data_IF_603690265854
#
_entry.id   IF_603690265854
#
_cell.length_a   1.000
_cell.length_b   1.000
_cell.length_c   1.000
_cell.angle_alpha   90.00
_cell.angle_beta   90.00
_cell.angle_gamma   90.00
#
_symmetry.space_group_name_H-M   'P 1'
#
loop_
_entity.id
_entity.type
_entity.pdbx_description
1 polymer ?
#
# COMPACT_ATOMS: atom_id res chain seq x y z
N UNK A 1 42.43 28.41 82.84
CA UNK A 1 44.34 28.99 82.54
C UNK A 1 44.72 27.55 81.47
N UNK A 2 45.32 27.95 80.76
CA UNK A 2 46.71 27.00 80.01
C UNK A 2 45.57 25.81 78.97
N UNK A 3 46.12 25.71 77.88
CA UNK A 3 46.08 24.92 76.45
C UNK A 3 47.42 24.47 76.39
N UNK A 4 47.88 23.05 76.39
CA UNK A 4 48.73 22.10 75.38
C UNK A 4 48.43 21.17 74.87
N UNK A 5 48.13 20.83 73.94
CA UNK A 5 49.36 20.57 72.95
C UNK A 5 49.13 18.87 72.61
N UNK A 6 48.99 18.68 71.44
CA UNK A 6 49.34 17.00 70.65
C UNK A 6 49.24 16.75 69.22
N UNK A 7 49.65 17.32 68.55
CA UNK A 7 50.11 16.60 66.89
C UNK A 7 50.34 14.94 67.49
N UNK A 8 49.73 14.15 66.82
CA UNK A 8 50.25 13.14 65.76
C UNK A 8 49.15 11.78 64.65
N UNK A 9 49.54 11.96 63.77
CA UNK A 9 49.97 10.67 62.81
C UNK A 9 48.34 10.23 62.33
N UNK A 10 48.46 10.53 60.71
CA UNK A 10 47.23 9.57 59.95
C UNK A 10 47.59 7.83 59.56
N UNK A 11 46.03 7.47 59.50
CA UNK A 11 46.37 5.90 59.42
C UNK A 11 45.16 6.03 58.48
N UNK A 12 45.39 6.40 57.09
CA UNK A 12 44.39 5.25 56.05
C UNK A 12 43.93 4.04 56.45
N UNK A 13 41.89 3.80 56.06
CA UNK A 13 41.59 2.63 55.96
C UNK A 13 41.33 3.08 54.50
N UNK A 14 41.36 1.83 53.31
CA UNK A 14 41.03 1.61 52.23
C UNK A 14 39.65 1.19 52.21
N UNK A 15 38.54 1.33 52.36
CA UNK A 15 36.97 0.62 51.97
C UNK A 15 36.31 1.45 51.04
N UNK A 16 35.53 -0.07 50.26
CA UNK A 16 34.94 0.04 49.54
C UNK A 16 35.12 -0.13 48.01
N UNK A 17 35.64 -1.38 47.84
CA UNK A 17 35.72 -1.93 46.34
C UNK A 17 33.83 -1.64 45.83
N UNK A 18 34.03 -0.90 44.62
CA UNK A 18 32.56 -1.06 43.80
C UNK A 18 32.70 -1.71 42.68
N UNK A 19 32.43 -2.90 42.23
CA UNK A 19 32.02 -3.59 41.08
C UNK A 19 31.07 -2.99 40.94
N UNK A 20 31.93 -2.41 39.76
CA UNK A 20 30.70 -1.74 38.07
C UNK A 20 30.22 -3.07 37.71
N UNK A 21 29.26 -3.44 38.57
CA UNK A 21 28.26 -4.00 37.29
C UNK A 21 27.89 -2.90 36.21
N UNK A 22 28.82 -3.37 34.84
CA UNK A 22 28.02 -2.94 33.98
C UNK A 22 27.05 -3.62 33.21
N UNK A 23 25.86 -2.75 32.73
CA UNK A 23 24.17 -3.38 32.93
C UNK A 23 24.89 -3.98 31.06
N UNK A 24 24.86 -4.87 30.94
CA UNK A 24 24.55 -6.02 29.42
C UNK A 24 23.10 -5.48 28.87
N UNK A 25 22.70 -4.09 29.10
CA UNK A 25 21.41 -3.56 28.26
C UNK A 25 22.37 -3.61 26.41
N UNK A 26 20.82 -5.04 26.43
CA UNK A 26 20.94 -5.50 24.90
C UNK A 26 20.40 -4.40 24.70
N UNK A 27 21.31 -3.30 23.71
CA UNK A 27 20.52 -2.53 22.97
C UNK A 27 19.25 -2.77 22.10
N UNK A 28 17.93 -2.85 22.35
CA UNK A 28 16.96 -3.38 21.73
C UNK A 28 16.99 -3.16 20.31
N UNK A 29 17.88 -3.42 19.27
CA UNK A 29 17.81 -2.78 18.07
C UNK A 29 15.99 -2.43 17.42
N UNK A 30 15.64 -1.33 17.71
CA UNK A 30 14.67 -0.81 17.44
C UNK A 30 14.25 -1.53 15.65
N UNK A 31 13.54 -2.36 15.32
CA UNK A 31 13.38 -2.82 14.12
C UNK A 31 13.47 -1.58 13.14
N UNK A 32 14.36 -1.42 12.35
CA UNK A 32 13.68 -0.40 11.57
C UNK A 32 12.74 -0.39 10.94
N UNK A 33 12.28 0.51 10.81
CA UNK A 33 10.62 1.38 10.45
C UNK A 33 10.63 0.19 9.37
N UNK A 34 9.88 -0.66 9.43
CA UNK A 34 9.28 -1.39 7.75
C UNK A 34 8.18 -0.63 6.83
N UNK A 35 9.37 -0.13 5.63
CA UNK A 35 8.50 0.90 4.94
C UNK A 35 7.07 -0.79 4.68
N UNK A 36 6.02 -0.02 4.53
CA UNK A 36 4.61 -0.62 4.07
C UNK A 36 4.23 -0.44 2.75
N UNK A 37 3.60 -1.31 1.61
CA UNK A 37 3.50 -0.56 0.54
C UNK A 37 2.15 -0.93 0.62
N UNK A 38 1.26 -0.05 -0.18
CA UNK A 38 -0.42 0.11 -0.13
C UNK A 38 -0.66 0.38 -1.66
N UNK A 39 -1.93 -0.34 -1.96
CA UNK A 39 -2.61 0.01 -2.99
C UNK A 39 -4.50 -0.16 -3.22
N UNK A 40 -4.27 1.21 -2.87
CA UNK A 40 -5.81 1.92 -2.74
C UNK A 40 -6.66 1.58 -4.03
N UNK A 41 -7.89 0.92 -4.18
CA UNK A 41 -8.54 1.24 -4.89
C UNK A 41 -10.03 1.51 -5.00
N UNK A 42 -10.61 2.49 -5.73
CA UNK A 42 -11.86 3.19 -5.40
C UNK A 42 -12.52 2.59 -7.07
N UNK A 43 -13.43 2.04 -7.06
CA UNK A 43 -14.30 1.64 -7.99
C UNK A 43 -15.49 1.84 -7.73
N UNK A 44 -16.63 1.29 -9.17
CA UNK A 44 -17.89 1.76 -8.81
C UNK A 44 -18.30 -0.11 -8.43
N UNK A 45 -17.88 -1.00 -9.31
CA UNK A 45 -18.23 -2.09 -9.07
C UNK A 45 -17.24 -3.32 -9.41
N UNK A 46 -17.61 -4.52 -8.58
CA UNK A 46 -16.56 -5.18 -8.05
C UNK A 46 -16.54 -6.33 -9.56
N UNK A 47 -16.99 -6.54 -10.70
CA UNK A 47 -16.68 -7.04 -11.60
C UNK A 47 -15.86 -6.32 -12.77
N UNK A 48 -16.51 -5.51 -12.95
CA UNK A 48 -15.63 -4.11 -13.96
C UNK A 48 -14.48 -4.18 -13.17
N UNK A 49 -13.78 -4.12 -12.17
CA UNK A 49 -12.66 -4.08 -11.55
C UNK A 49 -11.74 -5.17 -11.56
N UNK A 50 -12.22 -6.59 -11.55
CA UNK A 50 -11.80 -7.71 -11.54
C UNK A 50 -11.67 -7.87 -13.28
N UNK A 51 -12.66 -7.62 -14.11
CA UNK A 51 -12.14 -7.73 -15.29
C UNK A 51 -11.11 -6.89 -15.98
N UNK A 52 -11.04 -5.88 -15.31
CA UNK A 52 -9.95 -4.16 -15.77
C UNK A 52 -9.05 -5.06 -15.70
N UNK A 53 -8.50 -4.97 -14.05
CA UNK A 53 -6.97 -5.22 -13.03
C UNK A 53 -6.65 -6.00 -12.05
N UNK A 54 -7.99 -7.18 -12.13
CA UNK A 54 -8.07 -8.00 -11.36
C UNK A 54 -6.60 -9.04 -11.07
N UNK A 55 -6.18 -9.18 -12.12
CA UNK A 55 -4.61 -9.97 -12.61
C UNK A 55 -3.69 -8.85 -11.73
N UNK A 56 -3.22 -7.78 -12.05
CA UNK A 56 -2.39 -6.70 -11.18
C UNK A 56 -2.56 -6.66 -9.82
N UNK A 57 -4.13 -6.44 -9.25
CA UNK A 57 -4.41 -6.63 -8.31
C UNK A 57 -3.46 -7.41 -7.34
N UNK A 58 -3.87 -8.99 -7.83
CA UNK A 58 -3.44 -10.41 -7.62
C UNK A 58 -2.14 -10.57 -7.48
N UNK A 59 -1.53 -10.09 -8.21
CA UNK A 59 0.52 -10.33 -8.59
C UNK A 59 0.70 -9.06 -7.37
N UNK A 60 -0.16 -8.33 -7.40
CA UNK A 60 0.27 -7.09 -6.04
C UNK A 60 0.33 -7.73 -4.56
N UNK A 61 -1.12 -8.33 -4.72
CA UNK A 61 -1.35 -9.20 -3.28
C UNK A 61 -0.27 -9.94 -2.79
N UNK A 62 -0.40 -10.53 -3.56
CA UNK A 62 1.01 -11.95 -3.43
C UNK A 62 2.52 -11.57 -4.23
N UNK A 63 2.49 -10.37 -4.15
CA UNK A 63 3.89 -9.39 -3.47
C UNK A 63 4.06 -9.19 -2.17
N UNK A 64 2.94 -9.35 -1.44
CA UNK A 64 3.12 -8.57 0.31
C UNK A 64 2.24 -7.25 -0.09
N UNK A 65 1.83 -6.65 -1.15
CA UNK A 65 1.04 -5.34 -0.96
C UNK A 65 -0.04 -5.58 0.06
N UNK A 66 -0.47 -4.37 0.61
CA UNK A 66 -1.56 -4.44 1.49
C UNK A 66 -2.71 -3.68 0.06
N UNK A 67 -3.71 -4.22 -0.62
CA UNK A 67 -4.84 -4.29 -1.64
C UNK A 67 -5.98 -3.66 -1.09
N UNK A 68 -6.26 -2.49 -0.62
CA UNK A 68 -7.33 -2.27 0.40
C UNK A 68 -8.74 -2.03 -1.09
N UNK A 69 -9.70 -1.87 -1.09
CA UNK A 69 -11.05 -2.11 -2.46
C UNK A 69 -12.00 -1.40 -1.22
N UNK A 70 -12.04 0.01 -2.11
CA UNK A 70 -13.71 0.13 -1.68
C UNK A 70 -14.70 0.40 -3.22
N UNK A 71 -15.40 -0.35 -2.85
CA UNK A 71 -16.85 -0.46 -4.12
C UNK A 71 -18.24 0.10 -3.58
N UNK A 72 -18.63 0.34 -4.64
CA UNK A 72 -19.98 1.14 -4.21
C UNK A 72 -21.43 -0.17 -3.38
N UNK A 73 -22.39 0.40 -3.00
CA UNK A 73 -23.02 -0.90 -2.79
C UNK A 73 -23.55 -1.99 -3.50
N UNK A 74 -23.46 -3.05 -3.59
CA UNK A 74 -24.03 -4.02 -4.21
C UNK A 74 -22.59 -4.90 -4.52
N UNK A 75 -21.44 -4.63 -4.49
CA UNK A 75 -20.39 -5.17 -4.79
C UNK A 75 -20.32 -6.75 -4.52
N UNK A 76 -19.67 -7.66 -5.32
CA UNK A 76 -19.24 -9.41 -5.00
C UNK A 76 -18.25 -9.03 -4.71
N UNK A 77 -18.27 -8.89 -3.01
CA UNK A 77 -17.29 -8.83 -2.10
C UNK A 77 -16.31 -10.08 -2.36
N UNK A 78 -16.70 -11.48 -2.55
CA UNK A 78 -16.64 -12.99 -2.79
C UNK A 78 -15.39 -12.77 -4.00
N UNK A 79 -15.79 -12.10 -4.93
CA UNK A 79 -14.85 -12.29 -5.88
C UNK A 79 -13.82 -11.60 -5.56
N UNK A 80 -13.41 -10.45 -4.75
CA UNK A 80 -12.58 -9.72 -4.71
C UNK A 80 -11.54 -10.40 -3.45
N UNK A 81 -12.55 -11.06 -2.71
CA UNK A 81 -11.28 -11.48 -2.05
C UNK A 81 -11.06 -13.08 -2.21
N UNK A 82 -11.45 -13.66 -3.63
CA UNK A 82 -10.54 -14.87 -4.34
C UNK A 82 -9.03 -14.15 -4.87
N UNK A 83 -9.05 -12.85 -5.19
CA UNK A 83 -7.71 -12.37 -5.52
C UNK A 83 -6.84 -11.87 -4.36
N UNK A 84 -7.08 -12.07 -3.00
CA UNK A 84 -6.35 -11.95 -2.10
C UNK A 84 -7.06 -10.38 -1.23
N UNK A 85 -7.65 -9.41 -1.80
CA UNK A 85 -7.75 -8.08 -1.39
C UNK A 85 -8.74 -7.93 -0.54
N UNK A 86 -8.50 -6.38 0.15
CA UNK A 86 -9.34 -6.42 1.19
C UNK A 86 -10.14 -5.54 0.65
N UNK A 87 -11.85 -5.79 0.99
CA UNK A 87 -12.66 -4.69 1.10
C UNK A 87 -12.85 -4.00 2.19
N UNK A 88 -13.03 -2.63 1.86
CA UNK A 88 -13.38 -1.74 3.00
C UNK A 88 -13.86 -0.32 2.42
N UNK A 89 -14.72 0.14 2.99
CA UNK A 89 -15.16 1.27 3.28
C UNK A 89 -14.85 2.49 2.69
N UNK A 90 -14.81 3.61 1.78
CA UNK A 90 -13.75 4.55 1.50
C UNK A 90 -13.90 5.85 2.42
N UNK A 91 -14.30 5.55 3.99
CA UNK A 91 -13.71 6.17 4.81
C UNK A 91 -12.45 5.21 5.72
N UNK A 92 -12.29 4.19 5.29
CA UNK A 92 -11.17 3.62 5.62
C UNK A 92 -10.03 3.62 4.98
N UNK A 93 -10.47 3.51 3.54
CA UNK A 93 -9.38 3.62 2.60
C UNK A 93 -8.62 5.20 2.81
N UNK A 94 -8.90 6.11 2.81
CA UNK A 94 -8.14 7.02 2.87
C UNK A 94 -7.56 7.07 4.26
N UNK A 95 -7.94 6.82 5.16
CA UNK A 95 -7.32 7.06 6.91
C UNK A 95 -6.06 5.40 7.04
N UNK A 96 -5.90 4.96 6.28
CA UNK A 96 -4.77 3.89 5.79
C UNK A 96 -3.29 4.18 5.65
N UNK A 97 -3.08 5.75 5.39
CA UNK A 97 -1.58 5.74 5.03
C UNK A 97 -0.88 6.63 6.49
N UNK A 98 -0.24 5.14 6.99
CA UNK A 98 0.75 5.80 8.14
C UNK A 98 1.55 6.56 7.57
N UNK A 99 2.48 7.20 8.30
CA UNK A 99 3.75 8.19 7.53
C UNK A 99 4.56 7.11 7.03
N UNK A 100 5.13 6.43 7.48
CA UNK A 100 5.69 5.21 6.66
C UNK A 100 5.25 4.17 5.67
N UNK A 101 4.44 4.67 5.10
CA UNK A 101 3.76 4.05 3.69
C UNK A 101 3.94 4.55 2.53
N UNK A 102 4.72 3.78 1.58
CA UNK A 102 4.39 4.22 -0.19
C UNK A 102 2.80 3.54 -0.15
N UNK A 103 1.91 4.39 -1.08
CA UNK A 103 0.53 4.55 -1.76
C UNK A 103 0.06 4.15 -3.29
N UNK A 104 -0.04 3.94 -3.37
CA UNK A 104 -0.74 3.91 -5.13
C UNK A 104 -2.22 3.86 -4.80
N UNK A 105 -2.68 4.89 -5.86
CA UNK A 105 -4.31 4.92 -5.76
C UNK A 105 -4.71 4.50 -6.71
N UNK A 106 -5.47 3.53 -7.25
CA UNK A 106 -6.00 2.92 -8.20
C UNK A 106 -7.48 3.27 -8.72
N UNK A 107 -8.06 4.18 -9.54
CA UNK A 107 -9.19 4.67 -10.07
C UNK A 107 -9.83 4.03 -10.51
N UNK A 108 -11.30 3.65 -11.20
CA UNK A 108 -11.80 3.16 -12.02
C UNK A 108 -12.80 4.34 -12.75
N UNK A 109 -12.36 4.63 -14.04
CA UNK A 109 -12.73 5.74 -14.83
C UNK A 109 -14.54 5.49 -14.74
N UNK A 110 -15.24 4.73 -14.90
CA UNK A 110 -16.57 4.81 -13.85
C UNK A 110 -16.89 5.61 -13.18
N UNK A 111 -16.14 5.96 -12.54
CA UNK A 111 -16.25 6.16 -11.11
C UNK A 111 -16.20 7.97 -11.20
N UNK A 112 -15.31 8.22 -12.18
CA UNK A 112 -14.45 9.57 -12.36
C UNK A 112 -15.84 10.15 -13.43
N UNK A 113 -16.56 9.81 -14.13
CA UNK A 113 -17.36 9.92 -14.99
C UNK A 113 -18.88 9.74 -14.33
N UNK A 114 -19.13 9.69 -13.39
CA UNK A 114 -20.24 9.52 -12.32
C UNK A 114 -20.55 11.11 -11.39
N UNK A 115 -19.38 11.96 -11.89
CA UNK A 115 -19.35 13.25 -11.02
C UNK A 115 -19.33 13.35 -9.64
N UNK A 116 -19.07 12.27 -8.90
CA UNK A 116 -18.80 11.84 -7.41
C UNK A 116 -17.60 12.70 -7.28
N UNK A 117 -17.33 13.93 -7.71
CA UNK A 117 -15.46 14.49 -7.73
C UNK A 117 -14.97 14.69 -6.12
N UNK A 118 -15.94 14.73 -5.45
CA UNK A 118 -15.42 14.41 -3.87
C UNK A 118 -15.14 13.86 -3.14
N UNK A 119 -15.07 12.42 -3.99
CA UNK A 119 -14.70 11.22 -3.41
C UNK A 119 -13.48 10.69 -4.15
N UNK A 120 -13.09 11.11 -5.18
CA UNK A 120 -11.94 10.99 -6.40
C UNK A 120 -10.52 11.62 -5.88
N UNK A 121 -10.45 12.62 -5.45
CA UNK A 121 -9.63 13.42 -5.21
C UNK A 121 -9.11 14.29 -3.97
N UNK A 122 -9.18 13.25 -2.35
CA UNK A 122 -8.79 13.85 -1.45
C UNK A 122 -7.24 13.56 -1.58
N UNK A 123 -6.76 14.68 -2.48
CA UNK A 123 -5.38 14.95 -2.66
C UNK A 123 -4.41 13.54 -2.21
N UNK A 124 -4.74 12.61 -3.32
CA UNK A 124 -4.25 11.24 -3.24
C UNK A 124 -2.46 11.64 -2.91
N UNK A 125 -2.44 10.74 -1.74
CA UNK A 125 -0.79 10.54 -1.54
C UNK A 125 0.05 9.39 -2.50
N UNK A 126 0.79 9.79 -3.42
CA UNK A 126 1.34 8.75 -3.64
C UNK A 126 1.20 8.59 -5.34
N UNK A 127 1.45 7.62 -6.21
CA UNK A 127 1.32 7.62 -7.88
C UNK A 127 -0.22 7.40 -7.74
N UNK A 128 -1.12 7.59 -8.40
CA UNK A 128 -2.01 7.65 -8.86
C UNK A 128 -2.26 7.05 -10.73
N UNK A 129 -3.03 5.42 -11.01
CA UNK A 129 -3.14 4.78 -11.96
C UNK A 129 -4.76 4.98 -12.22
N UNK A 130 -5.61 5.00 -13.44
CA UNK A 130 -6.92 5.19 -13.73
C UNK A 130 -7.22 3.69 -14.27
N UNK A 131 -8.07 2.70 -14.29
CA UNK A 131 -8.40 1.37 -14.82
C UNK A 131 -9.81 2.06 -15.48
N UNK A 132 -10.01 0.59 -16.50
CA UNK A 132 -11.36 0.70 -17.13
C UNK A 132 -11.26 0.72 -18.67
N UNK A 133 -12.22 0.57 -19.06
CA UNK A 133 -12.46 0.62 -20.74
C UNK A 133 -11.44 1.51 -21.63
N UNK A 134 -11.79 2.90 -21.04
CA UNK A 134 -10.86 4.36 -21.48
C UNK A 134 -10.66 5.38 -20.39
N UNK A 135 -10.10 5.87 -21.07
CA UNK A 135 -9.28 7.17 -20.37
C UNK A 135 -10.43 8.16 -19.77
N UNK A 136 -9.64 8.41 -18.49
CA UNK A 136 -10.60 9.24 -17.58
C UNK A 136 -11.48 10.64 -18.47
N UNK A 137 -12.36 10.93 -18.93
CA UNK A 137 -12.40 12.39 -19.15
C UNK A 137 -12.32 13.49 -18.38
N UNK A 138 -11.59 14.17 -19.01
CA UNK A 138 -10.86 15.14 -18.45
C UNK A 138 -9.61 15.72 -18.57
N UNK A 139 -8.89 14.57 -18.53
CA UNK A 139 -7.34 14.24 -18.49
C UNK A 139 -6.56 14.12 -19.78
N UNK A 140 -7.36 13.82 -20.92
CA UNK A 140 -6.60 14.22 -22.11
C UNK A 140 -5.28 14.74 -22.35
N UNK A 141 -4.09 13.97 -22.78
CA UNK A 141 -3.53 14.41 -22.65
C UNK A 141 -2.41 14.57 -21.51
N UNK A 142 -2.82 14.32 -20.47
CA UNK A 142 -2.20 14.43 -19.08
C UNK A 142 -2.09 13.01 -18.58
N UNK A 143 -2.61 11.84 -19.35
CA UNK A 143 -2.48 10.26 -18.49
C UNK A 143 -1.77 9.51 -19.87
N UNK A 144 -0.87 8.68 -19.43
CA UNK A 144 0.05 7.62 -20.37
C UNK A 144 -0.78 6.20 -19.91
N UNK A 145 -0.96 6.09 -21.39
CA UNK A 145 -1.60 4.35 -21.75
C UNK A 145 -0.77 3.43 -21.06
N UNK A 146 -0.84 2.45 -20.11
CA UNK A 146 0.21 1.55 -20.30
C UNK A 146 -0.71 0.26 -20.21
N UNK A 147 0.24 -1.15 -20.64
CA UNK A 147 0.18 -2.57 -20.62
C UNK A 147 0.69 -3.03 -19.47
N UNK A 148 0.16 -3.94 -18.40
CA UNK A 148 0.82 -4.77 -17.16
C UNK A 148 0.02 -6.24 -18.03
N UNK A 149 0.96 -7.53 -18.04
CA UNK A 149 0.97 -8.88 -18.03
C UNK A 149 0.83 -9.52 -16.71
N UNK A 150 -0.42 -10.46 -16.50
CA UNK A 150 -0.47 -11.09 -15.46
C UNK A 150 0.20 -12.19 -15.24
N UNK A 151 0.65 -12.62 -14.21
CA UNK A 151 0.99 -13.81 -13.79
C UNK A 151 0.19 -14.95 -14.53
N UNK A 152 1.03 -16.03 -14.67
CA UNK A 152 0.23 -17.39 -14.67
C UNK A 152 -1.27 -17.40 -13.68
N UNK A 153 -0.80 -17.46 -12.19
CA UNK A 153 -1.15 -16.98 -11.35
C UNK A 153 -2.22 -16.42 -11.13
N UNK A 154 -2.16 -14.98 -11.77
CA UNK A 154 -3.28 -13.99 -11.50
C UNK A 154 -4.17 -14.42 -12.76
N UNK A 155 -4.09 -14.97 -13.51
CA UNK A 155 -4.87 -15.09 -14.72
C UNK A 155 -5.80 -16.36 -14.20
N UNK A 156 -5.29 -17.21 -13.78
CA UNK A 156 -6.18 -18.16 -13.15
C UNK A 156 -7.46 -17.67 -12.24
N UNK A 157 -6.47 -16.83 -10.90
CA UNK A 157 -7.33 -16.55 -9.88
C UNK A 157 -8.47 -15.66 -10.40
N UNK A 158 -8.41 -14.72 -11.39
CA UNK A 158 -8.93 -13.85 -12.27
C UNK A 158 -10.16 -14.29 -12.98
N UNK A 159 -9.52 -15.56 -13.37
CA UNK A 159 -10.79 -16.32 -14.07
C UNK A 159 -11.85 -16.70 -13.39
N UNK A 160 -11.11 -17.44 -11.79
CA UNK A 160 -12.11 -17.80 -10.82
C UNK A 160 -13.30 -16.63 -10.30
N UNK A 161 -12.43 -15.08 -10.29
CA UNK A 161 -13.12 -14.57 -9.75
C UNK A 161 -14.42 -13.80 -10.49
N UNK A 162 -13.84 -13.83 -11.54
CA UNK A 162 -15.11 -13.17 -12.49
C UNK A 162 -16.07 -14.63 -12.82
N UNK A 163 -15.78 -15.69 -12.98
CA UNK A 163 -16.74 -16.56 -13.09
C UNK A 163 -17.90 -16.73 -11.31
N UNK A 164 -17.43 -16.17 -10.16
CA UNK A 164 -18.04 -15.77 -8.98
C UNK A 164 -18.71 -14.61 -9.09
N UNK A 165 -18.46 -13.39 -9.90
CA UNK A 165 -18.81 -12.31 -10.12
C UNK A 165 -20.31 -12.62 -10.95
N UNK A 166 -20.42 -13.22 -11.35
CA UNK A 166 -21.61 -13.13 -13.15
C UNK A 166 -21.30 -12.69 -13.68
N UNK A 167 -20.13 -12.30 -14.29
CA UNK A 167 -19.42 -11.61 -15.75
C UNK A 167 -19.54 -12.79 -16.58
N UNK A 168 -19.87 -12.68 -17.68
CA UNK A 168 -19.99 -13.50 -19.09
C UNK A 168 -18.03 -13.75 -18.89
N UNK A 169 -17.47 -14.83 -19.64
CA UNK A 169 -16.51 -15.30 -19.84
C UNK A 169 -16.24 -13.94 -20.78
N UNK A 170 -15.73 -13.20 -20.16
CA UNK A 170 -14.57 -11.88 -20.35
C UNK A 170 -13.48 -12.11 -20.83
N UNK A 171 -12.73 -11.19 -21.90
CA UNK A 171 -11.25 -11.98 -22.24
C UNK A 171 -10.61 -11.85 -21.03
N UNK A 172 -10.13 -13.16 -20.84
CA UNK A 172 -9.18 -13.17 -19.90
C UNK A 172 -7.76 -12.80 -20.50
N UNK A 173 -7.86 -12.05 -21.20
CA UNK A 173 -6.58 -11.27 -22.06
C UNK A 173 -5.79 -11.25 -21.79
N UNK A 174 -4.72 -11.48 -21.62
CA UNK A 174 -3.19 -12.18 -20.90
C UNK A 174 -3.00 -10.42 -20.81
N UNK A 175 -3.18 -9.24 -21.24
CA UNK A 175 -2.90 -7.98 -21.45
C UNK A 175 -3.84 -7.37 -20.28
N UNK A 176 -3.54 -6.41 -19.36
CA UNK A 176 -4.35 -5.32 -18.72
C UNK A 176 -3.99 -4.25 -18.74
N UNK A 177 -4.80 -3.46 -19.48
CA UNK A 177 -4.57 -1.30 -19.20
C UNK A 177 -4.96 -0.98 -18.65
N UNK A 178 -4.18 -0.15 -18.19
CA UNK A 178 -4.18 1.05 -16.96
C UNK A 178 -3.51 2.50 -17.53
N UNK A 179 -4.37 3.88 -17.30
CA UNK A 179 -3.66 4.94 -17.44
C UNK A 179 -3.02 5.77 -16.14
N UNK A 180 -1.98 5.61 -16.34
CA UNK A 180 -1.13 6.28 -15.30
C UNK A 180 -1.33 8.23 -15.28
N UNK A 181 -1.50 8.75 -14.17
CA UNK A 181 -1.32 10.26 -14.05
C UNK A 181 0.10 10.46 -13.49
N UNK A 182 0.61 11.62 -14.50
CA UNK A 182 2.07 12.10 -13.95
C UNK A 182 3.34 11.29 -14.65
N UNK A 183 4.27 12.02 -14.01
CA UNK A 183 5.72 11.68 -13.89
C UNK A 183 5.79 10.67 -12.75
N UNK A 184 5.26 9.39 -12.43
CA UNK A 184 5.89 8.81 -11.25
C UNK A 184 7.34 8.68 -11.10
N UNK A 185 7.28 8.06 -9.60
CA UNK A 185 8.40 7.67 -8.95
C UNK A 185 8.89 6.37 -8.98
N UNK A 186 8.73 5.75 -10.62
CA UNK A 186 9.67 4.32 -10.08
C UNK A 186 8.79 3.02 -9.31
N UNK A 187 7.83 3.27 -9.02
CA UNK A 187 7.25 2.14 -8.35
C UNK A 187 6.12 1.41 -8.99
N UNK A 188 5.34 2.46 -9.87
CA UNK A 188 4.73 1.29 -10.86
C UNK A 188 5.42 0.93 -12.18
N UNK A 189 6.45 1.62 -12.83
CA UNK A 189 7.31 1.31 -13.86
C UNK A 189 8.14 -0.23 -14.33
N UNK A 190 8.70 -0.73 -12.98
CA UNK A 190 8.68 -2.55 -13.27
C UNK A 190 8.25 -3.21 -14.12
N UNK A 191 6.80 -3.14 -13.99
CA UNK A 191 5.71 -3.84 -14.55
C UNK A 191 4.95 -3.14 -15.21
N UNK A 192 4.97 -2.25 -15.80
CA UNK A 192 3.82 -1.48 -16.78
C UNK A 192 4.61 -1.23 -17.85
N UNK A 193 4.29 -1.60 -18.86
CA UNK A 193 4.32 -1.13 -20.23
C UNK A 193 4.08 -0.09 -21.22
N UNK A 194 4.95 1.06 -21.41
CA UNK A 194 4.25 2.19 -21.96
C UNK A 194 3.30 1.78 -23.41
N UNK A 195 2.22 2.02 -23.64
CA UNK A 195 1.29 1.56 -25.12
C UNK A 195 1.83 3.65 -25.60
N UNK A 196 2.88 2.89 -27.42
CA UNK A 196 2.57 4.31 -27.84
C UNK A 196 1.52 4.78 -29.01
#
# INVERSE_FOLDING_TARGET
MSPQSGMSAQLSDVRGGNTLAAPFGRQRVRPSKVLQYELNVVAADAADTVTSIGGWLFDRAMAGWRVNVAVGEGGDAQALRILGLKVVGLNALWRSVEADSVAITAIGTSRVESGDHGLTLRDPVGDVVFFGSRAPGGFEGQVQRVQYHPSAAALAFKAHALAIAGAGPGSTDGVETLFRCGRSAGLLDADLVPVC
#
